data_IF_044613493539
#
_entry.id   IF_044613493539
#
_cell.length_a   1.000
_cell.length_b   1.000
_cell.length_c   1.000
_cell.angle_alpha   90.00
_cell.angle_beta   90.00
_cell.angle_gamma   90.00
#
_symmetry.space_group_name_H-M   'P 1'
#
loop_
_entity.id
_entity.type
_entity.pdbx_description
1 polymer ?
#
# COMPACT_ATOMS: atom_id res chain seq x y z
N UNK A 1 -5.64 -19.41 -7.42
CA UNK A 1 -5.78 -17.87 -7.31
C UNK A 1 -5.95 -17.59 -8.57
N UNK A 2 -6.23 -15.97 -9.15
CA UNK A 2 -6.44 -16.07 -10.37
C UNK A 2 -6.38 -14.26 -9.80
N UNK A 3 -5.85 -13.68 -11.27
CA UNK A 3 -5.64 -11.92 -11.60
C UNK A 3 -6.92 -11.49 -11.48
N UNK A 4 -7.29 -10.55 -10.51
CA UNK A 4 -8.47 -9.98 -10.38
C UNK A 4 -8.04 -8.83 -12.08
N UNK A 5 -9.55 -8.72 -12.86
CA UNK A 5 -9.54 -7.61 -13.58
C UNK A 5 -9.10 -6.43 -13.55
N UNK A 6 -8.49 -5.60 -13.99
CA UNK A 6 -8.40 -4.18 -13.84
C UNK A 6 -9.47 -3.51 -13.53
N UNK A 7 -10.20 -3.66 -14.14
CA UNK A 7 -11.63 -2.82 -14.17
C UNK A 7 -12.50 -3.21 -12.56
N UNK A 8 -12.53 -4.30 -12.16
CA UNK A 8 -12.83 -5.09 -11.14
C UNK A 8 -11.93 -4.85 -9.51
N UNK A 9 -10.41 -3.89 -10.08
CA UNK A 9 -9.68 -3.84 -8.97
C UNK A 9 -9.85 -2.17 -8.52
N UNK A 10 -10.52 -2.68 -7.13
CA UNK A 10 -10.67 -0.97 -6.48
C UNK A 10 -10.65 -1.42 -4.82
N UNK A 11 -9.66 -0.39 -4.45
CA UNK A 11 -9.60 -0.49 -3.13
C UNK A 11 -9.41 1.04 -2.57
N UNK A 12 -9.56 1.05 -1.08
CA UNK A 12 -9.30 2.30 -0.68
C UNK A 12 -8.46 2.15 0.64
N UNK A 13 -7.77 2.76 1.09
CA UNK A 13 -6.67 2.97 1.70
C UNK A 13 -6.91 4.08 2.93
N UNK A 14 -7.52 4.28 3.97
CA UNK A 14 -7.78 5.27 4.98
C UNK A 14 -6.68 5.41 6.24
N UNK A 15 -6.17 6.33 6.69
CA UNK A 15 -5.16 6.80 7.95
C UNK A 15 -5.08 8.75 7.62
N UNK A 16 -4.06 8.52 9.10
CA UNK A 16 -3.17 9.69 9.13
C UNK A 16 -2.00 9.53 8.84
N UNK A 17 -1.59 10.65 7.89
CA UNK A 17 -0.08 10.46 7.56
C UNK A 17 1.00 11.63 8.44
N UNK A 18 1.71 11.00 9.29
CA UNK A 18 2.62 12.49 10.11
C UNK A 18 3.23 12.88 9.02
N UNK A 19 3.47 14.61 9.13
CA UNK A 19 4.06 15.71 7.96
C UNK A 19 5.75 14.77 8.46
N UNK A 20 6.41 14.34 9.07
CA UNK A 20 7.76 14.34 9.59
C UNK A 20 7.47 12.84 9.97
N UNK A 21 8.54 11.90 9.36
CA UNK A 21 9.40 10.84 10.13
C UNK A 21 10.49 10.83 10.04
N UNK A 22 11.14 9.66 10.92
CA UNK A 22 12.37 9.41 11.29
C UNK A 22 13.52 8.68 9.67
N UNK A 23 14.17 8.99 9.90
CA UNK A 23 15.06 8.26 8.40
C UNK A 23 15.40 6.58 9.04
N UNK A 24 14.91 5.59 8.41
CA UNK A 24 15.56 4.31 8.35
C UNK A 24 14.44 3.57 9.90
N UNK A 25 13.55 4.29 10.30
CA UNK A 25 12.77 3.64 11.12
C UNK A 25 11.91 2.86 10.55
N UNK A 26 10.70 2.09 11.19
CA UNK A 26 9.51 1.76 11.22
C UNK A 26 8.63 2.34 11.90
N UNK A 27 7.78 2.81 11.02
CA UNK A 27 6.75 3.74 11.79
C UNK A 27 5.19 2.79 11.98
N UNK A 28 4.01 2.69 13.16
CA UNK A 28 3.24 2.11 13.11
C UNK A 28 2.09 2.95 12.35
N UNK A 29 0.89 2.48 11.61
CA UNK A 29 -0.11 3.04 11.07
C UNK A 29 -0.87 2.33 11.35
N UNK A 30 -2.20 2.97 11.95
CA UNK A 30 -3.45 2.23 12.09
C UNK A 30 -4.21 2.64 10.66
N UNK A 31 -4.53 1.90 9.79
CA UNK A 31 -5.43 2.25 8.71
C UNK A 31 -6.65 1.11 8.64
N UNK A 32 -7.30 2.06 7.93
CA UNK A 32 -8.57 1.45 7.18
C UNK A 32 -8.67 0.86 6.14
N UNK A 33 -9.09 -0.45 5.76
CA UNK A 33 -9.09 -0.80 3.93
C UNK A 33 -10.04 -1.38 3.86
N UNK A 34 -10.54 -0.74 2.36
CA UNK A 34 -11.71 -1.40 2.52
C UNK A 34 -12.02 -1.97 0.51
N UNK A 35 -12.79 -3.00 0.07
CA UNK A 35 -12.98 -3.63 -0.72
C UNK A 35 -13.91 -2.70 -1.70
N UNK A 36 -13.71 -2.17 -2.63
CA UNK A 36 -14.50 -1.46 -3.30
C UNK A 36 -14.85 -2.05 -4.91
N UNK A 37 -14.31 -3.30 -4.83
CA UNK A 37 -14.43 -3.67 -6.30
C UNK A 37 -15.19 -4.75 -6.26
N UNK A 38 -15.80 -5.78 -7.56
CA UNK A 38 -16.66 -6.77 -7.30
C UNK A 38 -15.92 -7.89 -6.89
N UNK A 39 -14.73 -8.16 -7.09
CA UNK A 39 -14.39 -9.32 -6.59
C UNK A 39 -13.58 -9.53 -5.36
N UNK A 40 -13.25 -10.65 -4.85
CA UNK A 40 -13.05 -11.31 -3.43
C UNK A 40 -11.66 -10.66 -3.57
N UNK A 41 -10.92 -10.26 -2.33
CA UNK A 41 -9.32 -10.47 -2.72
C UNK A 41 -8.79 -11.63 -1.48
N UNK A 42 -8.16 -12.16 -1.90
CA UNK A 42 -7.32 -13.38 -1.43
C UNK A 42 -6.16 -13.00 -0.89
N UNK A 43 -6.07 -12.33 0.32
CA UNK A 43 -5.15 -11.46 0.99
C UNK A 43 -4.53 -11.90 1.92
N UNK A 44 -5.18 -13.05 2.91
CA UNK A 44 -4.77 -13.40 4.13
C UNK A 44 -3.41 -15.15 3.58
N UNK A 45 -2.41 -14.65 4.25
CA UNK A 45 -1.42 -15.36 4.06
C UNK A 45 -0.84 -16.21 4.69
N UNK A 46 -0.74 -17.89 4.35
CA UNK A 46 0.28 -18.62 5.14
C UNK A 46 1.22 -18.14 5.94
N UNK A 47 1.56 -18.92 6.94
CA UNK A 47 2.54 -18.46 7.65
C UNK A 47 3.86 -18.46 6.31
N UNK A 48 5.12 -17.52 6.69
CA UNK A 48 6.02 -18.12 5.20
C UNK A 48 6.15 -17.49 4.10
N UNK A 49 4.83 -17.38 3.27
CA UNK A 49 4.32 -16.96 1.83
C UNK A 49 3.81 -15.96 1.50
N UNK A 50 4.26 -14.68 0.97
CA UNK A 50 3.26 -14.17 0.53
C UNK A 50 3.25 -14.99 -1.10
N UNK A 51 2.21 -15.36 -1.10
CA UNK A 51 1.90 -16.15 -3.07
C UNK A 51 1.53 -15.35 -3.32
N UNK A 52 1.81 -15.53 -5.17
CA UNK A 52 1.19 -15.14 -6.42
C UNK A 52 -0.24 -15.20 -5.95
N UNK A 53 -0.39 -13.76 -6.25
CA UNK A 53 -1.96 -13.16 -6.75
C UNK A 53 -2.74 -12.87 -5.57
N UNK A 54 -1.87 -13.16 -4.41
CA UNK A 54 -2.48 -12.51 -3.43
C UNK A 54 -2.44 -10.99 -2.80
N UNK A 55 -3.79 -9.95 -2.66
CA UNK A 55 -3.78 -8.97 -2.32
C UNK A 55 -2.88 -8.42 -1.34
N UNK A 56 -2.26 -7.31 -1.27
CA UNK A 56 -1.68 -6.73 -0.28
C UNK A 56 -1.84 -5.41 -0.05
N UNK A 57 -0.66 -4.41 0.34
CA UNK A 57 -0.38 -2.93 0.26
C UNK A 57 0.79 -2.60 -0.43
N UNK A 58 1.22 -1.58 -0.98
CA UNK A 58 2.49 -1.25 -1.46
C UNK A 58 2.57 -0.05 -0.44
N UNK A 59 3.69 0.24 0.39
CA UNK A 59 4.21 1.77 1.11
C UNK A 59 5.00 1.99 -0.28
N UNK A 60 5.28 3.17 -0.76
CA UNK A 60 6.31 3.49 -1.44
C UNK A 60 6.56 5.06 -1.27
N UNK A 61 7.62 5.40 -1.34
CA UNK A 61 8.60 6.45 -1.45
C UNK A 61 9.13 7.18 -2.41
N UNK A 62 8.36 8.40 -2.88
CA UNK A 62 9.23 8.98 -4.44
C UNK A 62 9.66 10.11 -4.39
N UNK A 63 10.51 10.48 -4.79
CA UNK A 63 11.26 12.10 -5.31
C UNK A 63 9.96 12.58 -5.75
N UNK A 64 9.73 14.04 -5.32
CA UNK A 64 8.48 14.57 -5.66
C UNK A 64 8.64 14.89 -7.04
N UNK A 65 7.77 14.76 -7.74
CA UNK A 65 7.13 15.27 -9.43
C UNK A 65 7.89 13.94 -9.76
N UNK A 66 7.88 12.96 -9.00
CA UNK A 66 8.80 11.61 -9.92
C UNK A 66 6.91 10.91 -10.58
N UNK A 67 7.23 10.60 -11.89
CA UNK A 67 6.19 9.44 -11.88
C UNK A 67 6.06 8.55 -11.36
N UNK A 68 4.66 7.81 -10.39
CA UNK A 68 4.57 6.80 -9.47
C UNK A 68 4.42 5.70 -9.99
N UNK A 69 5.63 5.16 -10.11
CA UNK A 69 6.20 3.66 -10.99
C UNK A 69 6.96 2.96 -9.70
N UNK A 70 6.49 1.84 -9.43
CA UNK A 70 7.44 1.34 -8.64
C UNK A 70 8.44 0.72 -8.83
N UNK A 71 9.08 0.56 -10.11
CA UNK A 71 10.29 0.77 -10.71
C UNK A 71 10.99 2.05 -10.08
N UNK A 72 10.88 3.27 -10.15
CA UNK A 72 11.29 4.28 -9.84
C UNK A 72 11.28 5.04 -8.46
N UNK A 73 10.35 4.31 -7.21
CA UNK A 73 10.74 4.73 -5.96
C UNK A 73 12.19 4.70 -5.57
N UNK A 74 12.28 5.29 -4.71
CA UNK A 74 13.39 5.37 -4.29
C UNK A 74 13.81 4.51 -3.02
N UNK A 75 12.30 4.25 -2.38
CA UNK A 75 11.93 3.06 -1.60
C UNK A 75 10.72 2.21 -1.50
N UNK A 76 10.28 1.23 -1.39
CA UNK A 76 9.15 0.57 -1.76
C UNK A 76 9.17 -0.54 -0.51
N UNK A 77 7.80 -0.91 0.15
CA UNK A 77 7.63 -2.27 0.53
C UNK A 77 6.47 -2.78 0.13
N UNK A 78 6.23 -4.30 0.67
CA UNK A 78 4.72 -4.65 -0.07
C UNK A 78 4.29 -5.39 1.20
N UNK A 79 3.25 -4.60 2.23
CA UNK A 79 2.29 -5.44 3.13
C UNK A 79 1.70 -6.29 3.42
N UNK A 80 1.56 -7.30 4.30
CA UNK A 80 0.04 -7.85 3.86
C UNK A 80 -0.71 -7.34 4.55
N UNK A 81 -2.00 -7.69 4.22
CA UNK A 81 -3.31 -7.91 4.56
C UNK A 81 -3.65 -8.76 4.89
N UNK A 82 -4.40 -9.07 6.60
CA UNK A 82 -4.36 -10.16 6.83
C UNK A 82 -5.33 -10.70 7.23
N UNK A 83 -6.21 -10.43 6.20
CA UNK A 83 -7.78 -10.96 6.19
C UNK A 83 -8.04 -11.26 4.60
N UNK A 84 -9.22 -11.93 3.96
CA UNK A 84 -9.52 -11.91 2.76
C UNK A 84 -10.72 -10.87 3.10
N UNK A 85 -10.49 -9.90 2.19
CA UNK A 85 -11.85 -9.10 1.78
C UNK A 85 -12.64 -9.00 0.69
N UNK A 86 -14.22 -9.59 1.38
CA UNK A 86 -14.92 -9.71 0.27
C UNK A 86 -15.35 -7.62 -0.48
N UNK A 87 -16.28 -8.08 -1.53
CA UNK A 87 -17.10 -7.32 -2.14
C UNK A 87 -17.51 -6.32 -1.13
N UNK A 88 -17.25 -4.91 -0.78
CA UNK A 88 -17.98 -3.92 -0.31
C UNK A 88 -17.74 -4.18 1.42
N UNK A 89 -17.05 -5.17 1.65
CA UNK A 89 -16.00 -5.24 3.15
C UNK A 89 -15.06 -4.36 3.57
N UNK A 90 -14.68 -3.74 4.47
CA UNK A 90 -13.57 -2.95 5.29
C UNK A 90 -13.16 -3.70 6.94
N UNK A 91 -11.94 -2.97 7.17
CA UNK A 91 -11.85 -4.00 8.14
C UNK A 91 -10.45 -2.83 8.71
N UNK A 92 -10.16 -2.81 9.95
CA UNK A 92 -9.07 -1.70 10.61
C UNK A 92 -7.45 -2.90 10.70
N UNK A 93 -6.32 -2.11 10.18
CA UNK A 93 -4.93 -2.84 10.81
C UNK A 93 -4.11 -1.75 10.72
N UNK A 94 -3.34 -2.11 12.25
CA UNK A 94 -2.21 -1.27 11.96
C UNK A 94 -0.76 -2.64 11.09
N UNK A 95 -0.02 -1.68 10.68
CA UNK A 95 0.67 -2.03 9.76
C UNK A 95 1.99 -0.98 9.78
N UNK A 96 3.19 -1.16 10.07
CA UNK A 96 4.61 -1.18 10.08
C UNK A 96 5.10 -0.53 8.92
N UNK A 97 5.65 0.48 8.54
CA UNK A 97 5.94 1.00 7.60
C UNK A 97 6.98 1.52 7.54
N UNK A 98 8.03 0.79 6.52
CA UNK A 98 9.67 1.05 6.94
C UNK A 98 9.65 2.90 6.06
N UNK A 99 10.42 3.70 6.86
CA UNK A 99 10.47 4.69 6.30
C UNK A 99 12.06 4.88 5.48
N UNK A 100 11.85 5.93 4.18
CA UNK A 100 13.09 6.16 3.78
C UNK A 100 14.28 6.10 4.13
N UNK A 101 15.26 5.61 4.04
CA UNK A 101 17.01 5.93 5.30
C UNK A 101 17.69 7.04 4.62
N UNK A 102 17.09 7.71 3.32
CA UNK A 102 17.69 8.98 3.44
C UNK A 102 16.88 10.55 3.67
N UNK A 103 17.40 10.87 4.20
CA UNK A 103 16.54 12.57 4.55
C UNK A 103 16.04 13.54 3.30
N UNK A 104 15.13 13.78 3.57
CA UNK A 104 14.51 14.26 1.94
C UNK A 104 12.80 14.51 2.30
N UNK A 105 12.62 15.25 0.89
CA UNK A 105 10.90 15.35 0.89
C UNK A 105 10.44 14.27 -0.03
N UNK A 106 9.58 13.76 0.66
CA UNK A 106 8.95 12.30 -0.71
C UNK A 106 7.29 12.23 -0.40
N UNK A 107 7.08 12.04 -1.66
CA UNK A 107 5.77 11.73 -2.07
C UNK A 107 4.93 10.08 -1.48
N UNK A 108 4.92 10.13 -1.13
CA UNK A 108 4.82 8.65 0.26
C UNK A 108 3.28 8.40 -0.58
N UNK A 109 2.99 6.90 -0.45
CA UNK A 109 1.81 6.38 -0.98
C UNK A 109 1.76 5.16 -0.55
N UNK A 110 0.10 4.72 0.17
CA UNK A 110 0.35 3.27 -0.01
C UNK A 110 -1.22 2.65 -0.86
N UNK A 111 -0.49 1.93 -1.76
CA UNK A 111 -1.80 1.84 -2.39
C UNK A 111 -1.96 -0.10 -2.09
N UNK A 112 -3.38 -0.17 -2.79
CA UNK A 112 -3.56 -1.37 -3.13
C UNK A 112 -2.63 -2.26 -4.25
N UNK A 113 -2.15 -3.35 -4.07
CA UNK A 113 -1.88 -4.20 -5.14
C UNK A 113 -2.07 -5.44 -5.29
N UNK A 114 -2.35 -6.40 -6.28
CA UNK A 114 -1.91 -8.12 -6.52
C UNK A 114 -0.84 -8.34 -6.65
N UNK A 115 -0.36 -8.93 -5.80
CA UNK A 115 1.27 -9.76 -6.01
C UNK A 115 1.09 -10.26 -7.81
N UNK A 116 1.64 -10.40 -8.42
CA UNK A 116 2.33 -10.86 -9.80
C UNK A 116 0.96 -10.41 -10.82
N UNK A 117 0.06 -9.30 -10.32
CA UNK A 117 -1.74 -9.08 -11.02
C UNK A 117 -1.69 -7.61 -11.01
N UNK A 118 -2.83 -6.95 -11.03
CA UNK A 118 -3.08 -5.91 -11.00
C UNK A 118 -2.58 -4.63 -10.25
N UNK A 119 -2.39 -3.90 -10.49
CA UNK A 119 -2.11 -2.74 -9.56
C UNK A 119 -3.32 -1.82 -9.57
N UNK A 120 -3.68 -1.46 -7.95
CA UNK A 120 -5.42 -0.77 -8.22
C UNK A 120 -5.26 0.72 -8.54
N UNK A 121 -5.13 0.79 -9.61
CA UNK A 121 -4.30 2.24 -10.04
C UNK A 121 -5.89 2.88 -10.75
N UNK A 122 -6.68 1.95 -11.25
CA UNK A 122 -7.84 2.57 -12.28
C UNK A 122 -7.95 3.49 -11.39
N UNK A 123 -8.70 4.52 -12.08
CA UNK A 123 -10.06 5.23 -11.44
C UNK A 123 -11.13 4.60 -10.76
N UNK A 124 -11.74 4.98 -9.51
CA UNK A 124 -12.14 4.73 -8.23
C UNK A 124 -11.40 3.89 -7.00
N UNK A 125 -10.40 4.11 -7.63
CA UNK A 125 -9.17 3.70 -6.49
C UNK A 125 -9.09 5.09 -5.54
N UNK A 126 -8.50 4.99 -4.09
CA UNK A 126 -8.39 5.62 -3.33
C UNK A 126 -7.35 5.39 -2.54
N UNK A 127 -6.27 5.62 -2.84
CA UNK A 127 -4.82 5.42 -1.97
C UNK A 127 -4.56 6.64 -1.11
N UNK A 128 -4.03 6.53 -0.28
CA UNK A 128 -3.41 6.53 0.94
C UNK A 128 -2.21 8.10 0.24
N UNK A 129 -2.16 8.89 0.31
CA UNK A 129 -1.09 9.70 -0.57
C UNK A 129 -0.83 10.96 0.44
N UNK A 130 0.42 11.81 0.48
CA UNK A 130 0.68 12.36 1.54
C UNK A 130 2.48 12.82 0.88
N UNK A 131 2.59 13.89 0.93
CA UNK A 131 3.93 14.77 1.20
C UNK A 131 4.82 14.65 2.40
N UNK A 132 5.72 13.85 2.62
CA UNK A 132 6.26 13.95 4.11
C UNK A 132 7.87 13.81 3.66
N UNK A 133 8.18 15.14 4.90
CA UNK A 133 9.62 15.00 4.98
C UNK A 133 10.21 13.79 6.11
N UNK A 134 11.18 13.61 5.56
CA UNK A 134 11.96 12.54 6.18
C UNK A 134 13.30 13.19 6.81
N UNK A 135 13.33 13.12 8.22
CA UNK A 135 14.89 13.70 8.76
C UNK A 135 15.37 13.04 9.43
N UNK A 136 16.48 12.91 9.21
CA UNK A 136 18.29 12.85 10.23
C UNK A 136 17.13 11.83 11.72
N UNK A 137 17.33 10.92 11.75
CA UNK A 137 17.49 10.42 13.65
C UNK A 137 18.35 10.92 14.36
#
# INVERSE_FOLDING_TARGET
LSPIPGPQARGAVEGIVPPAMLAGTSVPFPLRIRNLGSAPWPSAVPPGAPSAQTVCLLAAWWAPGVRHERALAAMSADLSILRDLSPGESYEQTVWVPVAETPGIYDFEIVVEQVDGARFDQPGNQPLRARVTVVSP
#
